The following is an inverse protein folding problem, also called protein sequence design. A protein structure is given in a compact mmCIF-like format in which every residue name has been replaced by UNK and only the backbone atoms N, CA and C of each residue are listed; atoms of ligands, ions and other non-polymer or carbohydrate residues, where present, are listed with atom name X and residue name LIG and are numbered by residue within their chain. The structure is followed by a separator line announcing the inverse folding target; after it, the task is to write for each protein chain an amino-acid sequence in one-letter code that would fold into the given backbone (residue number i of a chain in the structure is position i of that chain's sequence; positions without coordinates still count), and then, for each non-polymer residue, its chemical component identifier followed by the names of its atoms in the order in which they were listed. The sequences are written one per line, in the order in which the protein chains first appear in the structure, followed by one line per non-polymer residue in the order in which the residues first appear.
data_IF_772395332711
#
_entry.id   IF_772395332711
#
_cell.length_a   1.000
_cell.length_b   1.000
_cell.length_c   1.000
_cell.angle_alpha   90.00
_cell.angle_beta   90.00
_cell.angle_gamma   90.00
#
_symmetry.space_group_name_H-M   'P 1'
#
loop_
_entity.id
_entity.type
_entity.pdbx_description
1 polymer ?
#
# COMPACT_ATOMS: atom_id res chain seq x y z
N UNK A 1 -13.33 -27.11 28.79
CA UNK A 1 -13.07 -26.20 27.41
C UNK A 1 -12.27 -26.37 26.26
N UNK A 2 -12.29 -26.25 25.67
CA UNK A 2 -12.08 -26.26 24.07
C UNK A 2 -10.60 -25.64 24.34
N UNK A 3 -9.70 -25.92 24.54
CA UNK A 3 -7.99 -24.57 24.15
C UNK A 3 -8.28 -23.73 23.12
N UNK A 4 -8.13 -22.49 23.26
CA UNK A 4 -8.74 -21.41 22.81
C UNK A 4 -7.39 -21.72 21.46
N UNK A 5 -7.56 -21.78 20.13
CA UNK A 5 -6.74 -22.15 19.07
C UNK A 5 -5.48 -20.77 19.43
N UNK A 6 -4.55 -20.66 18.85
CA UNK A 6 -3.31 -19.58 19.33
C UNK A 6 -3.67 -18.73 17.97
N UNK A 7 -4.12 -18.71 16.68
CA UNK A 7 -4.39 -17.84 15.74
C UNK A 7 -5.81 -17.09 15.82
N UNK A 8 -6.18 -17.01 17.03
CA UNK A 8 -7.90 -16.14 18.02
C UNK A 8 -7.37 -15.99 18.62
N UNK A 9 -6.05 -15.36 19.39
CA UNK A 9 -4.83 -15.02 20.73
C UNK A 9 -4.89 -13.37 20.04
N UNK A 10 -4.96 -12.90 21.00
CA UNK A 10 -4.26 -11.01 20.70
C UNK A 10 -2.62 -11.48 20.38
N UNK A 11 -2.23 -10.23 20.09
CA UNK A 11 -1.23 -9.97 19.11
C UNK A 11 -0.67 -8.77 19.15
N UNK A 12 0.70 -8.37 19.54
CA UNK A 12 1.05 -6.79 19.72
C UNK A 12 2.18 -6.62 18.67
N UNK A 13 1.74 -5.54 18.01
CA UNK A 13 2.46 -4.81 16.71
C UNK A 13 3.14 -3.61 17.07
N UNK A 14 4.31 -3.64 17.52
CA UNK A 14 4.74 -2.16 18.04
C UNK A 14 3.30 -1.67 19.18
N UNK A 15 2.85 -0.52 19.32
CA UNK A 15 2.70 -0.26 20.50
C UNK A 15 0.82 -0.29 20.36
N UNK A 16 0.38 -1.34 18.56
CA UNK A 16 -0.72 -1.75 18.08
C UNK A 16 -1.37 -3.30 19.30
N UNK A 17 -2.22 -3.41 19.38
CA UNK A 17 -2.98 -5.30 19.85
C UNK A 17 -3.84 -5.11 18.67
N UNK A 18 -3.61 -6.66 17.53
CA UNK A 18 -4.47 -7.09 16.59
C UNK A 18 -5.23 -7.78 18.24
N UNK A 19 -6.54 -8.08 17.82
CA UNK A 19 -7.50 -8.98 17.95
C UNK A 19 -7.33 -10.60 17.91
N UNK A 20 -6.67 -10.85 16.60
CA UNK A 20 -6.23 -12.29 16.41
C UNK A 20 -4.79 -12.57 15.46
N UNK A 21 -4.44 -13.25 15.14
CA UNK A 21 -3.32 -13.37 14.48
C UNK A 21 -3.73 -13.67 12.74
N UNK A 22 -4.67 -13.28 12.33
CA UNK A 22 -5.14 -13.79 11.28
C UNK A 22 -5.22 -12.17 10.35
N UNK A 23 -4.18 -12.00 9.07
CA UNK A 23 -4.09 -11.09 8.79
C UNK A 23 -4.06 -11.72 7.02
N UNK A 24 -4.94 -10.68 6.66
CA UNK A 24 -4.97 -10.22 4.83
C UNK A 24 -3.94 -9.73 4.57
N UNK A 25 -3.25 -10.18 3.43
CA UNK A 25 -2.03 -9.71 2.68
C UNK A 25 -2.74 -8.83 1.28
N UNK A 26 -1.70 -7.88 1.08
CA UNK A 26 -1.70 -6.98 0.15
C UNK A 26 -1.86 -7.48 -0.82
N UNK A 27 -2.95 -7.28 -2.12
CA UNK A 27 -3.47 -7.46 -3.12
C UNK A 27 -3.84 -6.39 -4.35
N UNK A 28 -3.16 -6.28 -5.24
CA UNK A 28 -3.00 -4.49 -5.94
C UNK A 28 -4.63 -5.58 -6.98
N UNK A 29 -5.35 -4.80 -6.88
CA UNK A 29 -6.75 -4.84 -8.03
C UNK A 29 -6.97 -3.93 -8.86
N UNK A 30 -5.88 -3.00 -9.25
CA UNK A 30 -5.70 -1.91 -10.58
C UNK A 30 -7.58 -1.77 -11.10
N UNK A 31 -8.08 -1.34 -10.04
CA UNK A 31 -9.71 -0.28 -10.30
C UNK A 31 -9.74 0.65 -9.62
N UNK A 32 -8.53 1.26 -9.52
CA UNK A 32 -8.40 3.09 -9.05
C UNK A 32 -9.46 3.82 -10.54
N UNK A 33 -9.64 4.32 -10.19
CA UNK A 33 -10.36 6.30 -10.95
C UNK A 33 -9.10 6.86 -11.73
N UNK A 34 -9.13 7.27 -12.71
CA UNK A 34 -8.31 7.96 -13.34
C UNK A 34 -7.10 8.86 -12.61
N UNK A 35 -7.44 9.12 -11.59
CA UNK A 35 -6.81 10.18 -10.23
C UNK A 35 -5.99 9.32 -9.66
N UNK A 36 -6.18 7.93 -9.50
CA UNK A 36 -5.47 6.80 -8.52
C UNK A 36 -6.73 6.59 -7.23
N UNK A 37 -8.11 7.26 -7.42
CA UNK A 37 -8.62 7.37 -5.88
C UNK A 37 -9.57 6.13 -6.24
N UNK A 38 -9.74 5.27 -4.64
CA UNK A 38 -10.77 4.10 -4.27
C UNK A 38 -11.70 4.53 -5.04
N UNK A 39 -12.21 3.49 -5.71
CA UNK A 39 -14.05 3.40 -6.43
C UNK A 39 -14.65 2.37 -5.45
N UNK A 40 -16.05 2.39 -5.89
CA UNK A 40 -17.09 1.47 -5.26
C UNK A 40 -16.84 0.01 -5.23
N UNK A 41 -15.87 -0.58 -6.28
CA UNK A 41 -15.21 -1.96 -6.06
C UNK A 41 -14.09 -1.82 -4.91
N UNK A 42 -13.01 -0.93 -4.56
CA UNK A 42 -12.09 -0.76 -3.29
C UNK A 42 -13.14 -0.49 -2.07
N UNK A 43 -13.74 0.29 -2.28
CA UNK A 43 -14.77 0.00 -0.99
C UNK A 43 -15.61 -1.10 -0.75
N UNK A 44 -16.17 -2.25 -1.42
CA UNK A 44 -16.70 -3.25 -1.58
C UNK A 44 -16.01 -4.28 -1.14
N UNK A 45 -14.83 -4.56 -1.60
CA UNK A 45 -13.63 -5.40 -1.66
C UNK A 45 -13.26 -5.17 0.14
N UNK A 46 -13.12 -3.67 0.86
CA UNK A 46 -12.21 -3.72 1.81
C UNK A 46 -13.34 -3.71 3.05
N UNK A 47 -14.88 -3.15 2.71
CA UNK A 47 -15.76 -3.57 3.51
C UNK A 47 -15.98 -4.66 4.08
N UNK A 48 -16.12 -5.83 3.18
CA UNK A 48 -16.52 -7.36 3.40
C UNK A 48 -14.93 -7.69 4.30
N UNK A 49 -13.88 -7.48 3.50
CA UNK A 49 -12.31 -7.50 4.84
C UNK A 49 -12.74 -7.43 6.03
N UNK A 50 -12.95 -6.15 6.42
CA UNK A 50 -13.40 -6.04 7.69
C UNK A 50 -14.13 -6.44 8.56
N UNK A 51 -15.47 -6.55 7.83
CA UNK A 51 -16.55 -7.69 8.34
C UNK A 51 -16.19 -9.14 8.65
N UNK A 52 -14.58 -9.39 8.00
CA UNK A 52 -14.64 -11.02 7.88
C UNK A 52 -13.88 -11.32 9.24
N UNK A 53 -13.52 -10.15 10.32
CA UNK A 53 -13.12 -10.36 11.52
C UNK A 53 -11.42 -10.65 11.47
N UNK A 54 -10.99 -10.50 10.10
CA UNK A 54 -9.19 -10.45 10.77
C UNK A 54 -8.94 -9.33 11.18
N UNK A 55 -8.03 -9.69 12.14
CA UNK A 55 -6.94 -8.55 13.57
C UNK A 55 -6.31 -7.77 12.86
N UNK A 56 -5.66 -8.19 11.05
CA UNK A 56 -5.00 -7.53 10.77
C UNK A 56 -5.34 -7.39 9.14
N UNK A 57 -4.93 -5.58 8.50
CA UNK A 57 -5.18 -6.49 6.74
C UNK A 57 -4.03 -5.16 6.01
N UNK A 58 -3.28 -5.54 5.25
CA UNK A 58 -2.61 -4.89 4.49
C UNK A 58 -3.73 -4.20 3.38
N UNK A 59 -4.11 -3.20 3.34
CA UNK A 59 -4.47 -2.24 2.34
C UNK A 59 -3.35 -2.64 1.02
N UNK A 60 -3.83 -2.62 -0.68
CA UNK A 60 -3.19 -3.02 -1.12
C UNK A 60 -2.47 -1.97 -1.90
N UNK A 61 -1.34 -2.20 -2.42
CA UNK A 61 0.12 -0.96 -2.81
C UNK A 61 -0.43 -0.13 -3.75
N UNK A 62 -0.38 1.16 -2.51
CA UNK A 62 -0.73 2.33 -3.26
C UNK A 62 0.99 3.43 -4.10
N UNK A 63 0.60 3.37 -5.18
CA UNK A 63 2.03 3.73 -5.26
C UNK A 63 1.99 5.14 -4.28
N UNK A 64 3.46 5.66 -4.32
CA UNK A 64 4.32 7.13 -3.67
C UNK A 64 4.10 8.20 -4.74
N UNK A 65 3.88 7.97 -6.24
CA UNK A 65 4.48 8.83 -7.09
C UNK A 65 2.96 8.71 -8.21
N UNK A 66 2.67 9.39 -8.60
CA UNK A 66 1.80 9.32 -10.00
C UNK A 66 2.59 9.37 -11.42
N UNK A 67 3.98 9.79 -11.30
CA UNK A 67 5.05 9.86 -12.47
C UNK A 67 5.52 8.54 -12.58
N UNK A 68 5.45 7.05 -11.85
CA UNK A 68 5.79 5.59 -11.77
C UNK A 68 5.05 4.72 -11.37
N UNK A 69 3.93 4.43 -12.27
CA UNK A 69 2.86 3.56 -12.00
C UNK A 69 3.49 1.90 -12.60
N UNK A 70 2.79 1.28 -12.28
CA UNK A 70 2.91 0.03 -12.65
C UNK A 70 1.61 -0.69 -13.11
N UNK A 71 0.40 -0.18 -12.96
CA UNK A 71 -0.80 -0.52 -13.87
C UNK A 71 -1.39 1.25 -13.50
N UNK A 72 -2.11 0.97 -15.11
CA UNK A 72 -2.96 2.20 -15.23
C UNK A 72 -4.24 2.84 -14.75
N UNK A 73 -4.60 1.79 -13.37
CA UNK A 73 -5.69 2.03 -12.65
C UNK A 73 -5.26 1.83 -11.18
N UNK A 74 -3.98 2.14 -10.85
CA UNK A 74 -3.53 1.88 -9.12
C UNK A 74 -3.86 2.92 -8.64
N UNK A 75 -4.30 2.58 -7.20
CA UNK A 75 -4.13 3.53 -6.06
C UNK A 75 -3.00 4.48 -5.68
N UNK A 76 -3.10 5.25 -5.33
CA UNK A 76 -2.18 6.70 -5.75
C UNK A 76 -2.18 7.15 -3.89
N UNK A 77 -1.23 7.56 -3.06
CA UNK A 77 -0.96 7.77 -2.25
C UNK A 77 -0.14 8.88 -1.86
N UNK A 78 -0.77 10.09 -2.52
CA UNK A 78 -0.41 11.63 -2.94
C UNK A 78 -1.23 12.42 -1.67
N UNK A 79 -0.70 13.49 -1.56
CA UNK A 79 -1.78 14.80 -0.69
C UNK A 79 -3.48 14.87 -1.38
N UNK A 80 -2.98 15.05 -2.85
CA UNK A 80 -4.20 15.10 -3.68
C UNK A 80 -4.98 13.84 -3.36
N UNK A 81 -4.90 12.58 -3.02
CA UNK A 81 -5.09 11.22 -2.81
C UNK A 81 -5.99 11.46 -1.36
N UNK A 82 -5.39 12.20 -0.65
CA UNK A 82 -5.32 11.75 0.78
C UNK A 82 -7.20 11.95 1.44
N UNK A 83 -8.03 13.27 0.77
CA UNK A 83 -9.29 13.24 0.86
C UNK A 83 -10.07 11.82 0.78
N UNK A 84 -9.84 11.01 -0.18
CA UNK A 84 -9.90 10.05 -0.96
C UNK A 84 -9.87 9.14 -0.23
N UNK A 85 -9.04 9.11 0.44
CA UNK A 85 -8.47 7.49 1.54
C UNK A 85 -8.76 8.07 2.63
N UNK A 86 -8.80 8.94 2.91
CA UNK A 86 -9.57 9.61 4.34
C UNK A 86 -11.29 8.85 4.65
N UNK A 87 -11.85 9.27 3.41
CA UNK A 87 -13.34 8.98 3.68
C UNK A 87 -13.69 7.35 3.60
N UNK A 88 -12.28 6.94 2.62
CA UNK A 88 -12.56 4.89 2.74
C UNK A 88 -11.76 4.73 4.34
N UNK A 89 -11.24 4.99 4.73
CA UNK A 89 -10.39 4.67 6.07
C UNK A 89 -11.95 4.74 7.25
N UNK A 90 -12.70 5.81 7.14
CA UNK A 90 -13.95 6.24 8.13
C UNK A 90 -14.83 5.46 7.33
N UNK A 91 -15.15 5.00 6.52
CA UNK A 91 -16.15 4.01 5.89
C UNK A 91 -15.99 2.43 6.55
N UNK A 92 -14.44 2.21 6.63
CA UNK A 92 -13.85 0.94 6.80
C UNK A 92 -14.38 0.66 8.46
N UNK A 93 -13.29 1.95 9.55
CA UNK A 93 -13.90 1.84 10.35
C UNK A 93 -15.34 1.91 11.04
N UNK A 94 -16.60 2.15 10.59
CA UNK A 94 -17.46 2.07 10.50
C UNK A 94 -18.13 0.20 10.14
N UNK A 95 -17.28 -0.45 9.47
CA UNK A 95 -17.53 -1.61 9.74
C UNK A 95 -17.18 -2.80 10.89
N UNK A 96 -15.66 -2.24 11.03
CA UNK A 96 -15.10 -3.29 12.14
C UNK A 96 -13.97 -1.82 12.95
N UNK A 97 -14.22 -1.65 14.09
CA UNK A 97 -13.08 -0.34 14.54
C UNK A 97 -11.60 -1.13 14.96
N UNK A 98 -11.83 -2.76 15.40
CA UNK A 98 -10.78 -3.38 15.92
C UNK A 98 -9.69 -3.89 14.76
N UNK A 99 -10.13 -4.13 13.98
CA UNK A 99 -9.14 -4.34 12.71
C UNK A 99 -8.53 -3.14 12.39
N UNK A 100 -6.73 -3.86 12.51
CA UNK A 100 -5.40 -3.09 12.32
C UNK A 100 -5.55 -2.52 10.96
N UNK A 101 -5.52 -1.19 10.50
CA UNK A 101 -5.38 -1.36 8.95
C UNK A 101 -3.75 -0.91 8.70
N UNK A 102 -3.34 -1.57 7.76
CA UNK A 102 -1.62 -0.98 7.29
C UNK A 102 -1.82 -0.79 6.07
N UNK A 103 -1.27 0.23 5.09
CA UNK A 103 -1.32 0.36 4.02
C UNK A 103 -0.30 0.26 3.15
N UNK A 104 0.41 -0.45 2.09
CA UNK A 104 1.39 -1.05 1.42
C UNK A 104 2.26 0.20 0.49
N UNK A 105 2.91 0.80 0.85
CA UNK A 105 3.59 1.94 0.21
C UNK A 105 4.82 1.29 -1.01
N UNK A 106 4.41 1.81 -2.08
CA UNK A 106 5.09 0.99 -3.37
C UNK A 106 5.58 1.98 -4.70
N UNK A 107 6.48 1.76 -4.84
CA UNK A 107 7.54 2.61 -6.15
C UNK A 107 7.48 1.11 -7.36
N UNK A 108 7.44 1.52 -8.46
CA UNK A 108 7.51 0.69 -9.28
C UNK A 108 8.84 0.71 -9.91
N UNK A 109 9.60 1.36 -9.98
CA UNK A 109 10.88 1.23 -10.70
C UNK A 109 10.66 0.35 -12.41
N UNK A 110 12.00 -0.75 -11.68
CA UNK A 110 12.04 -1.17 -13.55
C UNK A 110 10.65 -2.03 -13.84
N UNK A 111 9.89 -2.10 -13.06
CA UNK A 111 8.47 -2.90 -13.07
C UNK A 111 7.20 -1.94 -13.58
N UNK A 112 7.74 -0.70 -14.14
CA UNK A 112 6.68 0.80 -14.42
C UNK A 112 6.62 0.11 -16.37
N UNK A 113 5.64 0.31 -16.90
CA UNK A 113 5.39 0.57 -18.06
C UNK A 113 5.52 2.03 -18.63
N UNK A 114 6.38 2.37 -19.47
CA UNK A 114 6.44 3.56 -20.62
C UNK A 114 5.37 3.93 -20.88
N UNK A 115 4.15 2.91 -21.25
CA UNK A 115 3.19 3.36 -21.93
C UNK A 115 2.67 4.18 -21.44
N UNK A 116 2.57 4.97 -20.10
CA UNK A 116 1.55 5.39 -19.23
C UNK A 116 2.44 6.02 -18.35
N UNK A 117 3.54 5.81 -18.08
CA UNK A 117 4.41 6.58 -16.84
C UNK A 117 6.09 6.28 -16.97
N UNK A 118 6.38 7.09 -16.66
CA UNK A 118 8.30 6.95 -16.19
C UNK A 118 8.86 5.48 -16.02
N UNK A 119 9.83 5.06 -16.68
CA UNK A 119 10.03 3.56 -16.41
C UNK A 119 11.52 4.13 -15.77
N UNK A 120 12.08 3.71 -14.34
CA UNK A 120 13.31 4.02 -13.87
C UNK A 120 14.03 2.73 -12.97
N UNK A 121 15.22 2.65 -13.03
CA UNK A 121 16.02 1.80 -12.32
C UNK A 121 17.04 2.44 -11.47
N UNK A 122 17.31 1.42 -10.85
CA UNK A 122 18.89 1.67 -9.87
C UNK A 122 19.96 0.96 -10.31
N UNK A 123 19.72 0.00 -11.49
CA UNK A 123 20.71 -0.26 -12.28
C UNK A 123 20.20 -0.93 -13.58
N UNK A 124 20.92 -0.66 -14.70
CA UNK A 124 20.26 -1.44 -15.69
C UNK A 124 20.57 -2.98 -15.87
N UNK A 125 19.70 -3.61 -16.09
CA UNK A 125 19.47 -4.90 -16.47
C UNK A 125 19.18 -5.24 -17.63
N UNK A 126 19.68 -6.15 -18.67
CA UNK A 126 18.94 -6.48 -19.51
C UNK A 126 17.47 -7.09 -19.95
N UNK A 127 16.67 -6.49 -20.84
CA UNK A 127 15.12 -6.94 -20.98
C UNK A 127 13.92 -6.05 -20.24
N UNK A 128 14.50 -5.26 -19.10
CA UNK A 128 14.00 -4.46 -18.05
C UNK A 128 14.01 -2.92 -18.57
N UNK A 129 14.79 -2.39 -19.00
CA UNK A 129 15.37 -0.99 -19.31
C UNK A 129 15.08 0.10 -18.25
N UNK A 130 14.95 1.19 -18.44
CA UNK A 130 14.24 2.59 -17.20
C UNK A 130 15.33 3.16 -17.37
N UNK A 131 15.18 4.62 -16.99
CA UNK A 131 16.09 5.72 -16.86
C UNK A 131 16.94 5.37 -15.48
N UNK A 132 18.33 5.76 -15.66
CA UNK A 132 19.19 5.11 -14.59
C UNK A 132 18.62 6.38 -13.12
N UNK A 133 18.69 6.06 -12.23
CA UNK A 133 18.14 7.41 -11.05
C UNK A 133 19.50 7.99 -10.47
N UNK A 134 19.16 9.10 -10.45
CA UNK A 134 20.27 9.92 -9.99
C UNK A 134 20.20 9.71 -8.31
N UNK A 135 21.57 10.61 -7.70
CA UNK A 135 21.11 9.73 -6.25
C UNK A 135 20.44 11.46 -5.71
N UNK A 136 19.82 12.48 -6.42
CA UNK A 136 18.51 13.68 -6.25
C UNK A 136 17.59 12.78 -6.42
N UNK A 137 17.29 11.74 -7.72
CA UNK A 137 15.99 11.36 -7.98
C UNK A 137 15.84 10.63 -6.55
N UNK A 138 16.80 9.34 -5.92
CA UNK A 138 16.28 8.56 -4.96
C UNK A 138 16.05 9.42 -3.82
N UNK A 139 16.74 10.90 -3.56
CA UNK A 139 16.47 11.36 -1.98
C UNK A 139 15.41 12.31 -2.80
N UNK A 140 14.45 12.49 -3.42
CA UNK A 140 13.39 12.81 -3.80
C UNK A 140 12.38 11.62 -3.76
N UNK A 141 12.89 10.53 -4.32
CA UNK A 141 11.50 9.45 -3.97
C UNK A 141 11.50 9.01 -2.49
N UNK A 142 12.71 8.79 -1.47
CA UNK A 142 12.54 8.96 -0.35
C UNK A 142 11.59 9.83 -0.24
N UNK A 143 11.55 11.08 -0.05
CA UNK A 143 10.59 12.01 0.21
C UNK A 143 9.23 11.94 0.17
N UNK A 144 8.92 11.20 -1.14
CA UNK A 144 7.47 10.75 -1.64
C UNK A 144 7.20 9.85 -0.63
N UNK A 145 7.86 8.69 -0.53
CA UNK A 145 7.59 7.55 0.98
C UNK A 145 6.99 7.93 1.65
N UNK A 146 7.45 8.95 2.36
CA UNK A 146 7.69 10.08 3.77
C UNK A 146 6.28 10.69 3.71
N UNK A 147 5.87 11.72 2.92
CA UNK A 147 4.99 11.77 2.26
C UNK A 147 3.83 11.04 2.39
N UNK A 148 3.76 9.76 1.20
CA UNK A 148 2.60 8.70 1.76
C UNK A 148 2.00 7.82 2.77
N UNK A 149 3.38 8.51 3.59
CA UNK A 149 3.39 7.63 4.91
C UNK A 149 2.30 8.77 5.54
N UNK A 150 2.88 9.94 5.89
CA UNK A 150 1.80 10.90 6.25
C UNK A 150 0.85 10.73 6.07
N UNK A 151 0.67 10.74 4.63
CA UNK A 151 -1.41 10.75 4.34
C UNK A 151 -1.27 9.44 4.63
N UNK A 152 -1.26 8.20 4.29
CA UNK A 152 -1.87 7.27 5.02
C UNK A 152 -2.13 7.39 6.71
N UNK A 153 -1.23 7.85 7.77
CA UNK A 153 -1.70 8.48 9.51
C UNK A 153 -2.96 9.59 9.27
N UNK A 154 -2.59 10.11 8.29
CA UNK A 154 -3.45 11.22 8.67
C UNK A 154 -4.88 11.01 7.65
N UNK A 155 -4.93 10.14 7.05
CA UNK A 155 -6.31 9.32 6.59
C UNK A 155 -6.61 8.39 7.91
N UNK A 156 -6.40 7.74 8.72
CA UNK A 156 -5.91 7.28 9.83
C UNK A 156 -5.88 5.33 9.84
N UNK A 157 -4.81 4.95 8.95
CA UNK A 157 -4.23 3.88 8.98
C UNK A 157 -3.65 3.74 10.17
N UNK A 158 -3.43 2.17 11.06
CA UNK A 158 -2.32 2.10 12.07
C UNK A 158 -0.94 2.35 12.19
N UNK A 159 -0.95 2.03 10.78
CA UNK A 159 0.64 2.24 10.11
C UNK A 159 1.19 1.77 8.41
N UNK A 160 2.16 2.10 8.09
CA UNK A 160 2.39 1.43 6.72
C UNK A 160 3.38 0.47 6.51
N UNK A 161 3.21 -0.34 5.49
CA UNK A 161 4.13 -1.08 4.95
C UNK A 161 4.86 -1.22 3.69
N UNK A 162 6.60 -0.87 3.95
CA UNK A 162 6.90 -0.42 2.68
C UNK A 162 7.50 -1.66 1.84
N UNK A 163 6.86 -1.72 0.88
CA UNK A 163 7.04 -2.33 -0.46
C UNK A 163 8.13 -3.00 -0.43
N UNK A 164 9.29 -3.77 -0.25
CA UNK A 164 10.51 -4.34 -0.06
C UNK A 164 10.40 -5.56 -0.96
N UNK A 165 9.70 -6.02 -1.73
CA UNK A 165 9.21 -7.28 -2.49
C UNK A 165 9.05 -7.22 -3.53
N UNK A 166 8.90 -8.65 -4.18
CA UNK A 166 8.38 -8.64 -5.55
C UNK A 166 9.27 -8.07 -6.81
N UNK A 167 10.35 -7.81 -6.66
CA UNK A 167 10.89 -7.02 -7.92
C UNK A 167 10.62 -5.33 -7.81
N UNK A 168 9.67 -4.62 -7.11
CA UNK A 168 9.50 -3.61 -6.92
C UNK A 168 11.13 -2.81 -6.73
N UNK A 169 10.68 -1.26 -6.79
CA UNK A 169 11.88 -0.57 -6.63
C UNK A 169 12.81 -0.63 -5.32
N UNK A 170 11.90 -1.27 -3.82
CA UNK A 170 12.37 -1.37 -2.61
C UNK A 170 13.38 -2.49 -2.90
N UNK A 171 13.10 -3.24 -3.42
CA UNK A 171 13.80 -4.64 -4.13
C UNK A 171 14.57 -4.90 -4.87
N UNK A 172 14.74 -3.66 -5.48
CA UNK A 172 15.73 -3.22 -6.65
C UNK A 172 17.01 -3.04 -5.93
N UNK A 173 16.81 -2.62 -5.14
CA UNK A 173 17.80 -1.67 -4.21
C UNK A 173 18.62 -3.02 -3.71
N UNK A 174 17.85 -4.28 -3.30
CA UNK A 174 18.82 -4.87 -2.00
C UNK A 174 18.91 -6.04 -2.88
N UNK A 175 19.08 -5.95 -4.19
CA UNK A 175 19.88 -6.90 -4.94
C UNK A 175 20.33 -6.72 -6.37
#
# INVERSE_FOLDING_TARGET
MSAVTPLFTEFKIGPKTSVNRIALNAMECNDADDQGNPTELTYERYKKAFRGGAGVIFMEAISVVDDSKGRINQLIGTRDNQPALTKLIETLRKENDQTLLFIQLTHNGELGSSEFSRKVCVKPLPGFGGDLLTEEEVKAIIEKFVTSAKVAHDAGADGVDVKLCHGYLGSQFCR
#
